data_IF_151387624967
#
_entry.id   IF_151387624967
#
_cell.length_a   1.000
_cell.length_b   1.000
_cell.length_c   1.000
_cell.angle_alpha   90.00
_cell.angle_beta   90.00
_cell.angle_gamma   90.00
#
_symmetry.space_group_name_H-M   'P 1'
#
loop_
_entity.id
_entity.type
_entity.pdbx_description
1 polymer ?
#
# COMPACT_ATOMS: atom_id res chain seq x y z
N UNK A 1 24.94 -28.44 -52.20
CA UNK A 1 25.90 -28.29 -51.24
C UNK A 1 26.33 -27.27 -50.97
N UNK A 2 26.53 -26.17 -49.71
CA UNK A 2 26.76 -27.30 -48.85
C UNK A 2 25.42 -25.76 -47.74
N UNK A 3 25.54 -26.35 -46.74
CA UNK A 3 24.79 -25.53 -45.66
C UNK A 3 25.45 -24.77 -44.99
N UNK A 4 25.12 -24.11 -44.28
CA UNK A 4 25.49 -23.42 -42.49
C UNK A 4 24.76 -21.85 -42.67
N UNK A 5 24.34 -21.61 -41.01
CA UNK A 5 23.45 -22.17 -40.31
C UNK A 5 23.05 -21.26 -39.07
N UNK A 6 21.98 -21.65 -38.89
CA UNK A 6 21.26 -20.56 -38.09
C UNK A 6 22.42 -20.06 -36.27
N UNK A 7 22.31 -19.27 -35.64
CA UNK A 7 23.22 -19.08 -34.55
C UNK A 7 23.20 -17.53 -34.40
N UNK A 8 22.23 -16.51 -34.79
CA UNK A 8 22.09 -15.10 -33.88
C UNK A 8 21.83 -15.50 -32.47
N UNK A 9 23.02 -15.31 -31.54
CA UNK A 9 22.52 -15.53 -30.31
C UNK A 9 21.98 -14.20 -29.22
N UNK A 10 20.69 -14.17 -29.33
CA UNK A 10 20.03 -13.48 -28.29
C UNK A 10 21.08 -13.43 -26.60
N UNK A 11 21.92 -12.43 -26.89
CA UNK A 11 22.43 -11.89 -25.78
C UNK A 11 21.66 -10.80 -25.12
N UNK A 12 20.90 -11.88 -23.97
CA UNK A 12 20.67 -11.45 -22.92
C UNK A 12 21.90 -10.97 -22.12
N UNK A 13 21.96 -9.84 -21.72
CA UNK A 13 22.98 -9.02 -20.83
C UNK A 13 22.17 -9.40 -19.64
N UNK A 14 23.37 -10.46 -18.41
CA UNK A 14 22.79 -10.63 -17.15
C UNK A 14 22.20 -9.32 -16.46
N UNK A 15 21.10 -9.95 -16.26
CA UNK A 15 20.52 -8.60 -15.18
C UNK A 15 21.63 -8.42 -14.03
N UNK A 16 22.28 -7.32 -13.82
CA UNK A 16 23.03 -6.97 -12.78
C UNK A 16 21.83 -7.67 -11.46
N UNK A 17 22.71 -8.37 -10.50
CA UNK A 17 22.32 -8.48 -9.18
C UNK A 17 22.89 -7.46 -8.52
N UNK A 18 22.21 -6.18 -8.51
CA UNK A 18 21.91 -4.97 -7.63
C UNK A 18 22.05 -5.56 -6.47
N UNK A 19 22.12 -6.29 -5.34
CA UNK A 19 22.08 -6.23 -4.00
C UNK A 19 22.39 -4.87 -3.69
N UNK A 20 20.93 -4.01 -3.97
CA UNK A 20 21.02 -2.89 -3.39
C UNK A 20 20.34 -2.68 -2.01
N UNK A 21 21.03 -2.11 -1.14
CA UNK A 21 20.20 -2.26 -0.07
C UNK A 21 18.93 -1.60 0.59
N UNK A 22 17.79 -2.41 0.42
CA UNK A 22 16.30 -1.88 0.62
C UNK A 22 16.56 -1.31 1.95
N UNK A 23 16.90 0.04 2.49
CA UNK A 23 16.90 0.24 3.61
C UNK A 23 18.37 -0.60 4.37
N UNK A 24 18.93 0.58 5.22
CA UNK A 24 19.69 -0.42 5.96
C UNK A 24 19.11 -0.97 7.39
N UNK A 25 19.22 -2.37 7.15
CA UNK A 25 18.77 -3.17 8.10
C UNK A 25 17.60 -4.20 7.75
N UNK A 26 17.13 -4.01 6.47
CA UNK A 26 15.81 -5.27 5.90
C UNK A 26 16.11 -6.18 5.12
N UNK A 27 15.96 -7.33 4.90
CA UNK A 27 16.53 -8.40 4.40
C UNK A 27 15.24 -8.93 3.38
N UNK A 28 14.85 -7.94 2.29
CA UNK A 28 13.56 -8.31 1.18
C UNK A 28 14.01 -9.76 0.62
N UNK A 29 15.26 -10.57 0.77
CA UNK A 29 14.96 -11.46 -0.04
C UNK A 29 13.69 -12.61 0.32
N UNK A 30 13.08 -13.11 1.29
CA UNK A 30 11.97 -13.47 1.41
C UNK A 30 10.84 -13.07 1.05
N UNK A 31 10.57 -11.50 0.96
CA UNK A 31 9.71 -10.86 0.37
C UNK A 31 9.46 -11.09 -0.96
N UNK A 32 10.91 -10.87 -1.85
CA UNK A 32 10.96 -11.08 -3.07
C UNK A 32 10.85 -12.23 -3.89
N UNK A 33 10.96 -13.64 -2.63
CA UNK A 33 10.74 -15.00 -3.23
C UNK A 33 9.31 -15.55 -3.11
N UNK A 34 8.87 -14.97 -2.19
CA UNK A 34 6.61 -15.05 -2.19
C UNK A 34 5.80 -14.70 -3.13
N UNK A 35 6.39 -12.64 -3.31
CA UNK A 35 6.06 -12.32 -4.38
C UNK A 35 5.96 -13.09 -6.05
N UNK A 36 7.17 -13.80 -5.90
CA UNK A 36 8.00 -14.70 -7.20
C UNK A 36 7.03 -15.74 -7.01
N UNK A 37 6.59 -16.48 -5.87
CA UNK A 37 5.60 -17.65 -5.95
C UNK A 37 4.35 -17.11 -6.48
N UNK A 38 3.54 -16.39 -6.12
CA UNK A 38 2.45 -15.77 -5.84
C UNK A 38 2.05 -15.47 -7.75
N UNK A 39 3.25 -14.40 -8.44
CA UNK A 39 3.32 -13.70 -9.63
C UNK A 39 2.56 -14.65 -10.68
N UNK A 40 2.90 -15.98 -10.14
CA UNK A 40 2.72 -17.61 -10.90
C UNK A 40 1.66 -17.77 -11.02
N UNK A 41 0.73 -17.45 -10.48
CA UNK A 41 -0.11 -17.97 -9.80
C UNK A 41 -1.54 -17.20 -10.28
N UNK A 42 -1.16 -15.97 -10.03
CA UNK A 42 -2.36 -14.34 -10.20
C UNK A 42 -2.74 -14.78 -11.97
N UNK A 43 -4.10 -14.63 -11.98
CA UNK A 43 -4.79 -14.31 -13.32
C UNK A 43 -3.94 -12.46 -13.47
N UNK A 44 -3.87 -12.43 -14.79
CA UNK A 44 -3.57 -11.37 -15.46
C UNK A 44 -4.15 -9.98 -15.57
N UNK A 45 -5.22 -10.16 -15.66
CA UNK A 45 -5.79 -8.62 -15.38
C UNK A 45 -7.63 -8.76 -14.87
N UNK A 46 -8.12 -8.26 -14.10
CA UNK A 46 -9.77 -8.42 -14.47
C UNK A 46 -10.59 -7.91 -15.08
N UNK A 47 -10.11 -7.84 -16.88
CA UNK A 47 -10.94 -8.07 -18.17
C UNK A 47 -11.89 -9.32 -18.08
N UNK A 48 -11.51 -10.65 -17.63
CA UNK A 48 -12.39 -11.38 -17.53
C UNK A 48 -13.95 -11.26 -16.19
N UNK A 49 -13.50 -10.26 -15.49
CA UNK A 49 -14.52 -9.81 -14.38
C UNK A 49 -15.40 -8.26 -15.02
N UNK A 50 -14.80 -7.70 -16.13
CA UNK A 50 -15.23 -5.92 -16.23
C UNK A 50 -16.84 -6.37 -16.43
N UNK A 51 -17.29 -7.42 -17.51
CA UNK A 51 -18.29 -7.64 -18.08
C UNK A 51 -19.38 -8.31 -16.82
N UNK A 52 -18.77 -8.78 -15.68
CA UNK A 52 -19.91 -9.12 -14.49
C UNK A 52 -19.86 -7.89 -13.90
N UNK A 53 -18.72 -6.86 -13.63
CA UNK A 53 -18.64 -5.65 -12.87
C UNK A 53 -19.52 -4.84 -13.30
N UNK A 54 -19.43 -4.48 -14.74
CA UNK A 54 -20.45 -3.46 -15.71
C UNK A 54 -22.10 -4.06 -15.55
N UNK A 55 -22.31 -5.35 -15.44
CA UNK A 55 -23.89 -5.89 -15.51
C UNK A 55 -24.37 -5.76 -13.99
N UNK A 56 -23.72 -5.82 -12.86
CA UNK A 56 -24.18 -5.74 -11.60
C UNK A 56 -24.60 -4.02 -11.49
N UNK A 57 -24.76 -3.04 -12.08
CA UNK A 57 -24.54 -1.86 -11.58
C UNK A 57 -23.58 -0.89 -10.69
N UNK A 58 -22.73 -1.62 -10.62
CA UNK A 58 -21.25 -1.71 -9.83
C UNK A 58 -20.41 -0.12 -9.99
N UNK A 59 -20.44 -0.03 -11.18
CA UNK A 59 -19.73 1.38 -11.98
C UNK A 59 -21.09 2.38 -11.57
N UNK A 60 -22.17 2.13 -11.65
CA UNK A 60 -23.15 3.56 -11.20
C UNK A 60 -22.82 3.76 -10.02
N UNK A 61 -23.20 2.67 -8.71
CA UNK A 61 -22.60 2.66 -7.50
C UNK A 61 -21.06 3.00 -6.93
N UNK A 62 -20.07 3.09 -7.85
CA UNK A 62 -18.91 3.43 -7.64
C UNK A 62 -18.84 5.16 -7.71
N UNK A 63 -19.96 5.33 -9.05
CA UNK A 63 -19.78 6.82 -9.17
C UNK A 63 -20.42 7.29 -8.27
N UNK A 64 -21.76 7.30 -7.99
CA UNK A 64 -22.67 8.01 -6.71
C UNK A 64 -21.98 7.97 -5.40
N UNK A 65 -20.95 7.09 -5.19
CA UNK A 65 -20.54 6.80 -3.66
C UNK A 65 -19.24 7.87 -4.16
N UNK A 66 -18.05 7.39 -4.42
CA UNK A 66 -17.22 8.87 -4.70
C UNK A 66 -17.38 10.32 -4.84
N UNK A 67 -18.42 10.39 -5.51
CA UNK A 67 -19.26 11.55 -5.94
C UNK A 67 -19.20 12.11 -4.66
N UNK A 68 -20.49 11.50 -3.72
CA UNK A 68 -20.60 11.74 -2.48
C UNK A 68 -19.98 12.16 -1.20
N UNK A 69 -18.56 11.19 -1.59
CA UNK A 69 -17.66 11.75 -0.85
C UNK A 69 -16.37 12.42 -1.17
N UNK A 70 -16.58 12.91 -2.33
CA UNK A 70 -15.91 14.31 -3.10
C UNK A 70 -16.69 15.57 -2.67
N UNK A 71 -18.28 15.72 -2.65
CA UNK A 71 -18.60 16.49 -2.19
C UNK A 71 -18.65 16.40 -0.78
N UNK A 72 -18.95 15.88 0.16
CA UNK A 72 -18.59 15.68 1.61
C UNK A 72 -17.50 16.13 2.06
N UNK A 73 -15.56 15.76 1.27
CA UNK A 73 -15.16 15.97 1.56
C UNK A 73 -14.71 17.61 0.90
N UNK A 74 -14.99 18.05 0.11
CA UNK A 74 -15.34 19.64 -0.20
C UNK A 74 -16.08 20.48 0.71
N UNK A 75 -17.23 19.64 1.46
CA UNK A 75 -17.97 20.56 2.15
C UNK A 75 -17.44 20.45 3.67
N UNK A 76 -16.70 19.59 4.29
CA UNK A 76 -15.54 19.56 5.34
C UNK A 76 -14.46 20.15 5.36
N UNK A 77 -14.20 21.03 4.32
CA UNK A 77 -13.01 22.04 4.02
C UNK A 77 -13.88 23.53 3.44
N UNK A 78 -14.96 23.60 3.59
CA UNK A 78 -15.52 24.80 2.95
C UNK A 78 -15.37 25.17 1.71
N UNK A 79 -14.96 24.38 0.79
CA UNK A 79 -15.04 24.29 -0.69
C UNK A 79 -16.23 24.22 -1.77
N UNK A 80 -16.46 25.13 -2.37
CA UNK A 80 -17.13 24.72 -3.56
C UNK A 80 -17.35 24.23 -4.46
N UNK A 81 -18.57 23.38 -4.74
CA UNK A 81 -18.66 22.58 -5.64
C UNK A 81 -18.63 22.95 -6.98
N UNK A 82 -18.01 22.35 -8.26
CA UNK A 82 -17.41 22.42 -9.30
C UNK A 82 -18.63 21.52 -10.23
N UNK A 83 -19.06 21.90 -11.38
CA UNK A 83 -20.35 21.98 -12.30
C UNK A 83 -20.33 20.89 -13.20
N UNK A 84 -21.27 20.30 -13.13
CA UNK A 84 -20.91 19.05 -14.75
C UNK A 84 -21.99 19.78 -15.79
N UNK A 85 -21.88 18.95 -16.96
CA UNK A 85 -22.54 18.45 -18.58
C UNK A 85 -22.49 18.29 -19.37
N UNK A 86 -21.92 16.35 -19.82
CA UNK A 86 -21.49 15.36 -20.46
C UNK A 86 -20.97 15.76 -21.88
N UNK A 87 -19.81 15.12 -22.29
CA UNK A 87 -19.32 14.79 -23.93
C UNK A 87 -18.18 13.85 -23.91
N UNK A 88 -18.23 12.73 -24.60
CA UNK A 88 -16.88 11.89 -24.22
C UNK A 88 -16.16 11.65 -25.88
N UNK A 89 -15.24 11.68 -26.03
CA UNK A 89 -14.18 10.42 -26.48
C UNK A 89 -13.38 9.65 -26.29
N UNK A 90 -12.63 8.66 -26.60
CA UNK A 90 -12.18 7.38 -26.58
C UNK A 90 -10.33 7.60 -27.17
N UNK A 91 -9.70 6.86 -25.80
CA UNK A 91 -8.18 7.02 -26.06
C UNK A 91 -7.74 5.51 -26.23
N UNK A 92 -6.41 5.37 -26.23
CA UNK A 92 -6.34 3.69 -26.28
C UNK A 92 -5.34 3.46 -25.56
N UNK A 93 -4.99 2.15 -25.35
CA UNK A 93 -3.58 1.68 -24.74
C UNK A 93 -2.01 1.56 -25.23
N UNK A 94 -1.18 2.34 -24.37
CA UNK A 94 -0.15 1.68 -24.15
C UNK A 94 0.65 2.31 -23.36
N UNK A 95 1.78 1.74 -22.40
CA UNK A 95 2.14 2.40 -21.67
C UNK A 95 1.82 3.31 -20.07
N UNK A 96 2.40 2.12 -19.10
CA UNK A 96 1.41 2.47 -17.73
C UNK A 96 2.56 3.54 -17.21
N UNK A 97 3.86 3.98 -17.35
CA UNK A 97 4.38 4.39 -16.79
C UNK A 97 4.60 5.89 -17.23
N UNK A 98 3.83 5.85 -18.61
CA UNK A 98 3.80 7.37 -19.51
C UNK A 98 2.63 7.84 -19.51
N UNK A 99 1.43 7.09 -18.93
CA UNK A 99 0.26 7.47 -18.85
C UNK A 99 0.13 8.55 -17.91
N UNK A 100 -0.42 9.36 -17.88
CA UNK A 100 -1.06 10.22 -16.68
C UNK A 100 -2.48 9.92 -15.93
N UNK A 101 -2.11 9.18 -14.94
CA UNK A 101 -3.43 8.60 -14.03
C UNK A 101 -4.02 10.11 -13.35
N UNK A 102 -3.23 11.39 -13.12
CA UNK A 102 -4.69 12.69 -13.78
C UNK A 102 -5.41 12.56 -14.71
N UNK A 103 -6.35 12.44 -14.15
CA UNK A 103 -7.73 12.42 -15.36
C UNK A 103 -7.37 13.01 -16.65
N UNK A 104 -7.01 12.63 -18.13
CA UNK A 104 -6.22 13.82 -18.79
C UNK A 104 -7.13 15.27 -19.32
N UNK A 105 -7.28 15.81 -18.22
CA UNK A 105 -8.60 16.56 -18.02
C UNK A 105 -8.36 18.17 -18.10
N UNK A 106 -8.28 18.81 -18.81
CA UNK A 106 -8.11 20.22 -18.50
C UNK A 106 -9.18 20.66 -17.58
N UNK A 107 -9.45 20.38 -16.68
CA UNK A 107 -10.74 20.42 -15.89
C UNK A 107 -11.15 21.60 -15.09
N UNK A 108 -11.44 22.61 -15.95
CA UNK A 108 -11.75 24.16 -15.17
C UNK A 108 -13.22 23.60 -14.75
N UNK A 109 -13.36 24.18 -13.39
CA UNK A 109 -14.46 24.21 -12.22
C UNK A 109 -16.24 24.48 -12.99
N UNK A 110 -16.14 24.55 -14.74
CA UNK A 110 -17.10 24.41 -15.72
C UNK A 110 -17.54 23.35 -16.35
N UNK A 111 -16.43 22.63 -15.82
CA UNK A 111 -16.35 21.14 -17.39
C UNK A 111 -17.64 20.44 -18.00
N UNK A 112 -18.26 20.13 -18.57
CA UNK A 112 -19.20 19.02 -19.16
C UNK A 112 -19.01 18.12 -18.90
N UNK A 113 -19.20 17.09 -17.79
CA UNK A 113 -19.03 16.06 -17.57
C UNK A 113 -18.38 15.13 -17.19
N UNK A 114 -17.48 15.14 -16.44
CA UNK A 114 -16.22 14.87 -15.73
C UNK A 114 -16.63 13.42 -14.84
N UNK A 115 -17.67 13.19 -14.06
CA UNK A 115 -18.58 12.09 -13.64
C UNK A 115 -18.16 11.00 -14.72
N UNK A 116 -18.82 10.34 -15.71
CA UNK A 116 -18.65 9.32 -16.18
C UNK A 116 -17.25 9.29 -16.98
N UNK A 117 -16.54 10.10 -17.10
CA UNK A 117 -15.17 9.44 -17.42
C UNK A 117 -14.45 9.44 -15.86
N UNK A 118 -14.24 9.69 -15.05
CA UNK A 118 -13.78 9.77 -14.08
C UNK A 118 -13.94 8.26 -13.37
N UNK A 119 -14.85 7.40 -14.07
CA UNK A 119 -15.57 6.07 -12.91
C UNK A 119 -15.30 5.09 -14.29
N UNK A 120 -14.78 5.42 -15.81
CA UNK A 120 -15.17 4.65 -16.34
C UNK A 120 -13.31 3.68 -16.95
N UNK A 121 -13.09 4.25 -16.20
CA UNK A 121 -11.48 3.68 -16.51
C UNK A 121 -10.91 3.45 -14.83
N UNK A 122 -10.91 2.08 -14.19
CA UNK A 122 -10.87 1.57 -13.36
C UNK A 122 -9.70 1.00 -13.27
N UNK A 123 -8.20 1.49 -12.95
CA UNK A 123 -6.92 0.66 -13.06
C UNK A 123 -7.38 -0.40 -11.61
N UNK A 124 -7.42 -1.21 -12.01
CA UNK A 124 -7.66 -2.60 -11.10
C UNK A 124 -6.04 -3.18 -11.30
N UNK A 125 -5.40 -2.95 -9.83
CA UNK A 125 -4.30 -3.44 -9.24
C UNK A 125 -4.74 -5.03 -9.65
N UNK A 126 -3.91 -6.09 -9.76
CA UNK A 126 -4.15 -7.74 -9.71
C UNK A 126 -3.29 -8.18 -9.10
N UNK A 127 -2.96 -8.15 -7.50
CA UNK A 127 -1.90 -9.05 -6.71
C UNK A 127 -0.74 -8.76 -7.56
N UNK A 128 -0.15 -7.39 -7.53
CA UNK A 128 1.20 -6.94 -7.50
C UNK A 128 1.90 -7.13 -6.42
N UNK A 129 2.06 -8.36 -5.95
CA UNK A 129 2.46 -8.31 -4.45
C UNK A 129 3.46 -7.64 -4.38
N UNK A 130 3.56 -6.82 -3.61
CA UNK A 130 4.57 -5.90 -2.65
C UNK A 130 5.32 -6.40 -2.15
N UNK A 131 6.77 -5.33 -1.43
CA UNK A 131 7.29 -6.03 -0.16
C UNK A 131 6.53 -5.15 0.84
N UNK A 132 6.07 -5.79 2.15
CA UNK A 132 6.04 -5.23 3.49
C UNK A 132 6.55 -4.40 3.84
N UNK A 133 7.81 -4.24 3.56
CA UNK A 133 8.68 -3.50 4.01
C UNK A 133 8.48 -3.17 5.38
N UNK A 134 10.03 -2.35 6.10
CA UNK A 134 10.25 -3.08 7.82
C UNK A 134 9.33 -1.82 8.29
N UNK A 135 8.55 -1.56 8.08
CA UNK A 135 7.47 -0.35 8.78
C UNK A 135 6.50 -0.92 9.26
N UNK A 136 5.91 -2.16 8.92
CA UNK A 136 4.48 -2.56 9.37
C UNK A 136 4.47 -2.44 10.99
N UNK A 137 3.14 -2.50 11.55
CA UNK A 137 3.08 -2.14 12.90
C UNK A 137 1.95 -3.53 13.22
N UNK A 138 1.66 -5.08 13.89
CA UNK A 138 0.57 -5.20 13.96
C UNK A 138 -0.04 -4.85 15.05
N UNK A 139 -1.54 -4.89 15.32
CA UNK A 139 -2.15 -4.53 16.49
C UNK A 139 -3.06 -3.25 16.35
N UNK A 140 -2.67 -2.65 15.27
CA UNK A 140 -3.49 -1.00 15.09
C UNK A 140 -4.34 -1.10 15.32
N UNK A 141 -4.96 0.30 15.21
CA UNK A 141 -6.92 0.91 15.39
C UNK A 141 -7.40 0.25 14.01
N UNK A 142 -8.93 0.05 14.73
CA UNK A 142 -9.75 0.15 13.45
C UNK A 142 -10.26 1.74 13.36
N UNK A 143 -10.00 2.63 12.48
CA UNK A 143 -10.53 4.19 12.45
C UNK A 143 -10.11 4.59 10.97
N UNK A 144 -11.18 5.43 10.63
CA UNK A 144 -11.43 6.41 9.37
C UNK A 144 -9.93 7.31 8.94
N UNK A 145 -10.50 8.31 10.45
CA UNK A 145 -9.01 9.00 10.57
C UNK A 145 -7.79 8.53 10.89
N UNK A 146 -6.98 8.55 10.06
CA UNK A 146 -5.29 8.56 10.60
C UNK A 146 -4.67 9.47 10.70
N UNK A 147 -5.06 10.93 10.72
CA UNK A 147 -3.96 12.05 10.76
C UNK A 147 -3.52 12.33 11.68
N UNK A 148 -4.00 11.89 12.76
CA UNK A 148 -3.89 12.51 14.01
C UNK A 148 -3.20 14.39 14.06
N UNK A 149 -2.11 14.38 14.65
CA UNK A 149 -1.49 15.40 14.34
C UNK A 149 -0.45 16.09 13.25
N UNK A 150 -0.56 15.30 12.36
CA UNK A 150 0.82 15.42 11.38
C UNK A 150 0.37 16.28 9.99
N UNK A 151 0.90 17.11 9.79
CA UNK A 151 1.02 18.67 8.72
C UNK A 151 1.18 17.61 7.58
N UNK A 152 0.53 18.20 6.64
CA UNK A 152 0.54 17.71 5.21
C UNK A 152 -0.93 18.06 4.55
N UNK A 153 -0.63 17.96 3.18
CA UNK A 153 -2.01 18.05 2.43
C UNK A 153 -3.01 16.83 2.42
N UNK A 154 -4.49 17.24 2.88
CA UNK A 154 -5.31 16.52 2.99
C UNK A 154 -6.14 15.53 1.98
N UNK A 155 -5.69 14.50 2.82
CA UNK A 155 -6.41 13.50 1.14
C UNK A 155 -7.49 12.69 1.96
N UNK A 156 -8.44 12.49 1.33
CA UNK A 156 -9.37 11.79 1.50
C UNK A 156 -9.39 10.62 0.17
N UNK A 157 -9.05 8.65 0.77
CA UNK A 157 -8.79 7.88 0.05
C UNK A 157 -10.16 6.73 -0.08
N UNK A 158 -10.00 6.46 -1.48
CA UNK A 158 -11.06 5.29 -1.41
C UNK A 158 -10.50 3.56 -2.16
N UNK A 159 -10.76 2.77 -1.42
CA UNK A 159 -10.32 1.38 -2.24
C UNK A 159 -11.55 0.55 -2.46
N UNK A 160 -11.40 -0.25 -3.88
CA UNK A 160 -12.20 -1.37 -3.12
C UNK A 160 -11.99 -2.42 -4.08
N UNK A 161 -12.34 -3.47 -3.21
CA UNK A 161 -11.41 -4.69 -3.04
C UNK A 161 -12.72 -5.89 -3.68
N UNK A 162 -12.19 -6.65 -4.73
CA UNK A 162 -12.86 -7.68 -5.49
C UNK A 162 -12.39 -9.19 -5.35
N UNK A 163 -12.77 -9.94 -5.04
CA UNK A 163 -12.50 -10.83 -5.52
C UNK A 163 -12.09 -11.47 -6.80
N UNK A 164 -10.88 -11.88 -7.31
CA UNK A 164 -10.06 -12.37 -8.15
C UNK A 164 -10.98 -13.40 -9.11
N UNK A 165 -11.61 -14.19 -8.41
CA UNK A 165 -12.10 -15.47 -8.70
C UNK A 165 -13.77 -15.51 -9.01
N UNK A 166 -14.11 -14.65 -8.43
CA UNK A 166 -15.93 -14.38 -8.38
C UNK A 166 -16.47 -13.46 -8.81
N UNK A 167 -15.24 -12.19 -9.14
CA UNK A 167 -15.80 -11.04 -9.75
C UNK A 167 -16.65 -10.59 -8.67
N UNK A 168 -16.44 -10.79 -7.44
CA UNK A 168 -17.74 -9.36 -6.34
C UNK A 168 -16.58 -8.93 -5.43
N UNK A 169 -17.27 -8.09 -4.90
CA UNK A 169 -17.14 -7.20 -3.58
C UNK A 169 -16.70 -8.07 -2.37
N UNK A 170 -15.69 -7.66 -1.89
CA UNK A 170 -15.12 -8.88 -0.91
C UNK A 170 -15.94 -7.58 0.55
N UNK A 171 -17.15 -7.75 1.06
CA UNK A 171 -17.16 -7.15 2.63
C UNK A 171 -16.12 -7.75 3.52
N UNK A 172 -16.36 -7.03 4.81
CA UNK A 172 -15.62 -7.55 6.17
C UNK A 172 -14.11 -7.64 5.76
N UNK A 173 -13.65 -7.43 5.13
CA UNK A 173 -12.14 -7.71 4.29
C UNK A 173 -11.90 -6.45 5.12
N UNK A 174 -10.25 -6.18 5.89
CA UNK A 174 -9.93 -5.79 6.94
C UNK A 174 -9.02 -4.90 5.79
N UNK A 175 -8.64 -3.64 5.38
CA UNK A 175 -7.52 -3.02 4.78
C UNK A 175 -6.80 -2.41 6.10
N UNK A 176 -5.57 -2.73 5.87
CA UNK A 176 -4.63 -1.89 6.69
C UNK A 176 -3.79 -1.14 5.61
N UNK A 177 -3.55 0.58 6.29
CA UNK A 177 -3.10 0.90 5.63
C UNK A 177 -2.32 1.93 6.69
N UNK A 178 -1.28 2.08 5.77
CA UNK A 178 0.27 2.73 6.46
C UNK A 178 1.00 3.51 6.10
N UNK A 179 1.64 5.17 6.06
CA UNK A 179 2.69 5.49 5.23
C UNK A 179 3.32 6.34 6.38
N UNK A 180 4.53 7.09 5.86
CA UNK A 180 5.25 8.33 6.47
C UNK A 180 4.62 9.35 6.19
N UNK A 181 5.10 10.52 7.31
CA UNK A 181 4.55 11.54 7.36
C UNK A 181 5.17 12.53 5.88
N UNK A 182 4.92 13.56 6.33
CA UNK A 182 5.55 14.63 4.99
C UNK A 182 7.20 14.38 4.70
N UNK A 183 7.56 14.49 5.89
CA UNK A 183 9.21 14.32 6.24
C UNK A 183 9.82 12.66 6.00
N UNK A 184 9.09 11.92 5.82
CA UNK A 184 9.78 10.58 5.56
C UNK A 184 9.72 9.69 6.64
N UNK A 185 9.26 10.10 8.06
CA UNK A 185 9.08 9.30 9.28
C UNK A 185 8.02 8.90 9.52
N UNK A 186 7.97 7.44 9.46
CA UNK A 186 7.18 6.77 10.03
C UNK A 186 6.70 6.19 11.61
N UNK A 187 5.58 7.05 11.99
CA UNK A 187 5.04 6.53 13.89
C UNK A 187 5.47 4.93 13.93
N UNK A 188 4.96 4.88 14.95
CA UNK A 188 5.03 2.88 15.77
C UNK A 188 6.22 2.32 15.47
N UNK A 189 7.56 2.64 14.86
CA UNK A 189 8.72 1.90 14.84
C UNK A 189 9.93 3.03 14.74
N UNK A 190 11.19 2.59 15.68
CA UNK A 190 12.21 2.93 15.82
C UNK A 190 13.16 1.73 14.66
N UNK A 191 14.14 2.55 13.83
CA UNK A 191 14.74 1.77 13.06
C UNK A 191 15.65 2.40 11.98
N UNK A 192 16.88 2.08 11.84
CA UNK A 192 17.99 2.89 10.63
C UNK A 192 17.51 3.27 9.40
N UNK A 193 17.59 4.64 9.31
CA UNK A 193 16.70 5.13 8.53
C UNK A 193 15.26 5.56 8.47
N UNK A 194 14.40 5.43 9.44
CA UNK A 194 13.43 6.14 10.00
C UNK A 194 13.45 7.31 11.00
N UNK A 195 13.70 8.21 10.60
CA UNK A 195 13.77 9.48 11.24
C UNK A 195 14.60 9.95 12.09
N UNK A 196 14.69 10.44 13.57
CA UNK A 196 15.59 10.41 14.73
C UNK A 196 15.33 8.33 15.61
N UNK A 197 16.93 7.68 15.39
CA UNK A 197 16.68 6.53 15.92
C UNK A 197 16.70 6.84 17.58
N UNK A 198 17.36 7.87 17.95
CA UNK A 198 17.08 7.76 19.21
C UNK A 198 15.62 8.24 20.01
N UNK A 199 14.76 8.55 19.07
CA UNK A 199 13.41 9.07 19.96
C UNK A 199 12.54 7.78 20.53
N UNK A 200 12.62 7.78 21.24
CA UNK A 200 12.28 6.13 21.48
C UNK A 200 10.92 6.32 22.06
N UNK A 201 10.27 7.81 21.95
CA UNK A 201 8.98 7.92 21.98
C UNK A 201 8.37 7.49 21.06
N UNK A 202 8.62 7.26 19.59
CA UNK A 202 8.10 6.86 18.30
C UNK A 202 7.45 5.95 18.29
N UNK A 203 7.48 4.63 19.16
CA UNK A 203 7.01 3.69 19.11
C UNK A 203 5.81 3.64 19.57
N UNK A 204 5.07 4.59 20.28
CA UNK A 204 3.77 5.10 20.68
C UNK A 204 3.04 5.68 20.18
N UNK A 205 3.57 6.22 18.77
CA UNK A 205 2.98 7.12 17.97
C UNK A 205 2.31 6.08 16.89
N UNK A 206 0.99 6.40 17.03
CA UNK A 206 0.10 5.92 15.68
C UNK A 206 -0.08 6.29 14.47
N UNK A 207 0.72 7.67 14.43
CA UNK A 207 -0.13 8.42 13.19
C UNK A 207 0.08 7.59 11.95
N UNK A 208 -0.61 8.38 10.88
CA UNK A 208 -0.86 7.91 9.61
C UNK A 208 -0.55 6.07 8.74
N UNK A 209 -1.39 5.39 10.15
CA UNK A 209 -1.75 3.94 10.34
C UNK A 209 -3.05 3.62 10.71
N UNK A 210 -3.75 2.17 9.89
CA UNK A 210 -5.08 2.01 10.89
C UNK A 210 -5.40 1.67 10.08
N UNK A 211 -6.58 0.77 10.24
CA UNK A 211 -7.31 -0.58 10.07
C UNK A 211 -8.84 0.32 9.30
N UNK A 212 -9.42 -0.01 7.81
CA UNK A 212 -10.81 -0.42 8.07
C UNK A 212 -11.65 -1.40 6.97
N UNK A 213 -12.51 -2.19 8.13
CA UNK A 213 -13.72 -2.91 7.06
C UNK A 213 -14.21 -2.02 5.78
N UNK A 214 -14.11 -3.25 4.86
CA UNK A 214 -15.11 -3.35 3.83
C UNK A 214 -16.53 -3.33 3.98
N UNK A 215 -17.31 -2.53 3.27
CA UNK A 215 -18.84 -2.22 3.30
C UNK A 215 -19.07 -3.35 2.46
N UNK A 216 -20.66 -3.78 2.33
CA UNK A 216 -21.41 -4.45 0.93
C UNK A 216 -20.55 -4.59 -0.47
N UNK A 217 -20.35 -3.41 -0.63
CA UNK A 217 -19.64 -3.07 -1.96
C UNK A 217 -18.13 -3.22 -2.22
N UNK A 218 -17.88 -3.84 -0.99
CA UNK A 218 -16.29 -4.41 -0.98
C UNK A 218 -15.56 -2.65 -0.78
N UNK A 219 -16.35 -2.00 0.11
CA UNK A 219 -15.43 -0.48 0.12
C UNK A 219 -14.68 -0.16 1.29
N UNK A 220 -13.14 0.47 1.31
CA UNK A 220 -13.00 1.03 2.33
C UNK A 220 -12.53 2.53 2.67
N UNK A 221 -12.89 3.60 3.30
CA UNK A 221 -12.15 4.74 2.93
C UNK A 221 -11.05 5.53 3.98
N UNK A 222 -10.62 6.27 4.20
CA UNK A 222 -9.75 6.72 4.74
C UNK A 222 -9.47 8.39 4.16
N UNK A 223 -8.62 9.42 5.75
CA UNK A 223 -8.65 10.61 5.75
C UNK A 223 -7.07 10.72 6.46
N UNK A 224 -6.34 10.87 5.61
CA UNK A 224 -4.77 11.04 5.60
C UNK A 224 -4.37 12.92 4.93
N UNK A 225 -2.85 12.30 5.30
CA UNK A 225 -2.61 13.41 4.33
C UNK A 225 -2.05 12.64 3.26
N UNK A 226 -0.94 13.59 2.12
CA UNK A 226 -0.46 12.99 1.32
C UNK A 226 1.39 12.55 1.41
N UNK A 227 1.66 11.43 1.56
CA UNK A 227 3.32 10.75 1.76
C UNK A 227 3.93 11.71 1.29
N UNK A 228 5.38 11.89 2.42
CA UNK A 228 6.65 11.93 2.05
C UNK A 228 7.11 10.75 1.21
N UNK A 229 8.15 11.48 1.27
CA UNK A 229 9.43 9.76 0.74
C UNK A 229 10.52 10.12 1.97
N UNK A 230 11.19 9.10 2.02
CA UNK A 230 12.38 8.32 2.57
C UNK A 230 13.12 7.45 1.77
N UNK A 231 14.28 7.64 2.20
CA UNK A 231 15.41 7.38 1.46
C UNK A 231 15.79 5.99 0.56
N UNK A 232 15.65 6.13 -0.64
CA UNK A 232 15.89 5.30 -1.68
C UNK A 232 14.47 4.60 -2.37
N UNK A 233 13.65 4.98 -1.66
CA UNK A 233 11.92 4.97 -2.19
C UNK A 233 11.28 5.95 -2.91
N UNK A 234 10.29 5.61 -3.79
CA UNK A 234 9.30 6.78 -4.50
C UNK A 234 8.67 7.02 -3.06
N UNK A 235 7.60 8.03 -3.36
CA UNK A 235 6.78 8.11 -2.77
C UNK A 235 4.85 7.34 -2.71
N UNK A 236 4.63 6.56 -1.57
CA UNK A 236 3.84 5.46 -1.70
C UNK A 236 3.02 5.76 -0.44
N UNK A 237 1.84 4.65 -0.30
CA UNK A 237 1.59 4.35 0.78
C UNK A 237 1.65 2.38 0.80
N UNK A 238 1.48 2.18 1.72
CA UNK A 238 1.71 0.52 1.96
C UNK A 238 -0.08 0.20 2.17
N UNK A 239 -0.08 -0.97 1.91
CA UNK A 239 -1.59 -1.77 1.75
C UNK A 239 -1.22 -3.28 2.20
N UNK A 240 -1.97 -3.85 3.49
CA UNK A 240 -1.99 -4.99 3.62
C UNK A 240 -3.93 -5.33 3.95
N UNK A 241 -4.26 -6.30 2.80
CA UNK A 241 -5.58 -6.90 3.62
C UNK A 241 -5.68 -8.14 4.52
N UNK A 242 -6.51 -8.20 5.15
CA UNK A 242 -6.76 -9.14 6.28
C UNK A 242 -8.23 -10.12 6.12
N UNK A 243 -8.44 -11.44 6.27
CA UNK A 243 -9.72 -11.59 6.42
C UNK A 243 -9.29 -12.64 7.73
N UNK A 244 -10.73 -12.64 8.10
CA UNK A 244 -10.53 -13.96 9.84
C UNK A 244 -9.85 -13.52 10.84
N UNK A 245 -9.43 -12.29 11.08
CA UNK A 245 -9.07 -11.70 12.00
C UNK A 245 -9.64 -11.20 13.21
N UNK A 246 -9.38 -10.88 14.41
CA UNK A 246 -9.98 -10.57 15.42
C UNK A 246 -10.25 -8.66 15.57
N UNK A 247 -11.16 -8.11 15.58
CA UNK A 247 -11.15 -6.75 16.24
C UNK A 247 -11.50 -6.89 17.62
N UNK A 248 -11.10 -6.28 18.57
CA UNK A 248 -11.10 -6.23 20.11
C UNK A 248 -11.71 -4.90 20.77
N UNK A 249 -12.18 -5.24 21.81
CA UNK A 249 -13.21 -4.05 22.62
C UNK A 249 -12.37 -2.62 22.78
N UNK A 250 -11.18 -2.71 22.58
CA UNK A 250 -10.21 -1.21 22.65
C UNK A 250 -10.48 -0.84 21.32
N UNK A 251 -10.77 -1.63 20.19
CA UNK A 251 -10.63 -0.97 18.65
C UNK A 251 -9.35 -0.93 18.14
N UNK A 252 -8.60 -2.34 18.43
CA UNK A 252 -7.31 -2.63 17.44
C UNK A 252 -8.02 -3.77 16.97
N UNK A 253 -7.13 -4.24 15.85
CA UNK A 253 -7.38 -5.98 15.18
C UNK A 253 -6.04 -6.36 14.83
N UNK A 254 -6.01 -7.93 15.01
CA UNK A 254 -5.28 -8.80 15.10
C UNK A 254 -5.24 -9.77 14.39
N UNK A 255 -4.51 -10.54 13.84
CA UNK A 255 -4.45 -11.69 13.18
C UNK A 255 -5.20 -11.74 11.86
N UNK A 256 -5.48 -13.73 12.21
CA UNK A 256 -6.80 -14.16 10.44
C UNK A 256 -5.74 -14.05 9.32
N UNK A 257 -5.81 -14.15 7.91
CA UNK A 257 -4.94 -14.52 7.06
C UNK A 257 -4.49 -13.22 6.34
N UNK A 258 -4.01 -13.32 5.48
CA UNK A 258 -2.97 -12.55 4.58
C UNK A 258 -3.39 -12.56 3.25
N UNK A 259 -4.51 -11.86 2.53
CA UNK A 259 -4.58 -12.64 0.97
C UNK A 259 -3.89 -11.51 0.18
N UNK A 260 -3.44 -10.05 0.66
CA UNK A 260 -2.72 -9.35 -0.34
C UNK A 260 -1.74 -8.25 0.38
N UNK A 261 -0.38 -8.17 -0.15
CA UNK A 261 0.31 -7.34 -0.04
C UNK A 261 0.79 -6.28 -0.70
N UNK A 262 0.96 -5.02 -0.82
CA UNK A 262 1.36 -3.92 -2.12
C UNK A 262 1.67 -2.80 -1.60
N UNK A 263 1.99 -2.16 -2.13
CA UNK A 263 2.46 -0.56 -2.59
C UNK A 263 1.26 0.11 -3.08
N UNK A 264 0.90 1.61 -2.79
CA UNK A 264 -0.31 2.33 -3.34
C UNK A 264 0.61 3.69 -3.80
N UNK A 265 0.94 3.97 -5.62
CA UNK A 265 2.19 5.16 -6.01
C UNK A 265 0.75 5.92 -6.31
N UNK A 266 1.82 7.17 -6.47
CA UNK A 266 0.75 8.38 -6.91
C UNK A 266 1.36 8.78 -8.47
N UNK A 267 1.27 9.53 -9.53
CA UNK A 267 1.67 10.42 -10.68
C UNK A 267 3.11 11.36 -9.84
N UNK A 268 4.04 10.83 -11.02
CA UNK A 268 5.41 11.75 -10.85
C UNK A 268 5.24 13.44 -10.66
N UNK A 269 4.45 14.13 -11.80
CA UNK A 269 3.89 14.77 -11.64
C UNK A 269 3.21 15.91 -10.43
N UNK A 270 2.48 14.90 -9.96
CA UNK A 270 1.77 15.14 -8.99
C UNK A 270 2.46 15.14 -7.39
N UNK A 271 3.44 14.07 -7.33
CA UNK A 271 3.79 14.56 -6.16
C UNK A 271 5.58 15.54 -6.62
N UNK A 272 5.71 15.84 -7.71
CA UNK A 272 6.64 16.89 -8.17
C UNK A 272 5.57 18.74 -7.56
N UNK A 273 4.24 18.36 -7.47
CA UNK A 273 3.59 19.04 -7.18
C UNK A 273 3.63 19.60 -5.72
N UNK A 274 3.33 18.67 -5.08
CA UNK A 274 3.33 18.45 -3.32
C UNK A 274 4.83 18.90 -3.08
N UNK A 275 5.55 17.93 -3.15
CA UNK A 275 6.74 18.05 -2.67
C UNK A 275 7.48 20.07 -2.61
N UNK A 276 6.59 20.91 -3.72
CA UNK A 276 6.31 22.50 -3.43
C UNK A 276 6.06 23.41 -2.60
N UNK A 277 5.26 22.55 -1.45
CA UNK A 277 4.26 22.98 -0.36
C UNK A 277 5.14 23.13 0.95
N UNK A 278 4.83 23.35 1.94
CA UNK A 278 5.00 22.90 3.31
C UNK A 278 4.14 21.78 3.41
N UNK A 279 4.33 21.25 4.56
CA UNK A 279 5.60 20.83 4.98
C UNK A 279 6.83 19.60 4.21
N UNK A 280 6.65 19.78 2.91
CA UNK A 280 6.77 18.70 2.27
C UNK A 280 8.50 19.35 2.08
N UNK A 281 8.78 20.40 1.65
CA UNK A 281 9.33 21.45 0.93
C UNK A 281 10.61 21.58 2.24
N UNK A 282 10.64 21.12 3.81
CA UNK A 282 11.27 20.30 4.61
C UNK A 282 11.94 19.36 4.85
N UNK A 283 11.63 18.47 3.77
CA UNK A 283 12.34 16.93 3.62
C UNK A 283 13.58 17.20 2.49
N UNK A 284 14.79 17.11 3.75
CA UNK A 284 16.02 16.68 3.15
C UNK A 284 16.61 15.71 2.29
N UNK A 285 15.44 14.65 2.68
CA UNK A 285 16.15 13.29 1.64
C UNK A 285 15.83 13.60 0.20
N UNK A 286 16.51 13.02 -0.64
CA UNK A 286 17.08 12.79 -2.44
C UNK A 286 15.54 11.86 -2.39
N UNK A 287 14.92 12.93 -3.45
CA UNK A 287 13.46 12.01 -4.02
C UNK A 287 13.86 10.74 -4.80
N UNK A 288 13.23 9.55 -4.88
CA UNK A 288 13.57 8.69 -5.85
C UNK A 288 12.35 8.93 -6.83
N UNK A 289 12.49 8.73 -8.53
CA UNK A 289 11.44 9.03 -9.17
C UNK A 289 10.64 7.75 -9.00
N UNK A 290 9.52 7.42 -9.91
CA UNK A 290 8.95 6.27 -9.76
C UNK A 290 9.47 5.48 -10.57
N UNK A 291 9.83 5.90 -12.17
CA UNK A 291 10.39 5.29 -12.92
C UNK A 291 11.89 4.56 -12.54
N UNK A 292 12.59 5.05 -11.39
CA UNK A 292 14.14 4.67 -10.99
C UNK A 292 13.84 3.41 -9.60
N UNK A 293 12.22 3.54 -9.07
CA UNK A 293 12.33 3.00 -7.90
C UNK A 293 11.93 1.29 -8.13
N UNK A 294 12.59 0.53 -7.41
CA UNK A 294 12.52 -1.11 -8.16
C UNK A 294 11.29 -1.96 -7.90
N UNK A 295 10.48 -1.01 -6.56
CA UNK A 295 8.86 -1.82 -6.10
C UNK A 295 7.77 -1.21 -7.06
N UNK A 296 8.34 0.12 -7.33
CA UNK A 296 7.05 0.77 -8.84
C UNK A 296 7.67 -0.27 -9.90
N UNK A 297 8.66 -0.45 -10.42
CA UNK A 297 9.02 -1.43 -11.53
C UNK A 297 8.90 -2.91 -11.58
N UNK A 298 8.69 -3.21 -9.74
CA UNK A 298 7.83 -4.67 -9.76
C UNK A 298 6.48 -4.83 -9.87
N UNK A 299 6.28 -3.62 -9.01
CA UNK A 299 4.38 -4.02 -9.02
C UNK A 299 4.37 -3.27 -10.34
N UNK A 300 4.58 -2.92 -11.23
CA UNK A 300 3.80 -2.73 -12.46
C UNK A 300 4.42 -3.90 -13.64
N UNK A 301 5.20 -4.89 -13.32
CA UNK A 301 6.23 -5.92 -14.39
C UNK A 301 4.99 -6.82 -15.00
N UNK A 302 3.53 -6.72 -14.04
CA UNK A 302 2.75 -8.28 -14.83
C UNK A 302 1.25 -6.74 -15.68
N UNK A 303 1.84 -5.88 -15.41
CA UNK A 303 0.86 -5.30 -16.08
C UNK A 303 -0.20 -4.36 -15.24
N UNK A 304 -0.15 -4.33 -14.50
CA UNK A 304 -0.93 -3.83 -13.12
C UNK A 304 -0.61 -2.53 -12.76
N UNK A 305 -1.34 -1.52 -12.32
CA UNK A 305 -1.37 -0.21 -12.85
C UNK A 305 -1.61 0.36 -11.18
N UNK A 306 -0.31 0.07 -10.46
CA UNK A 306 -0.81 0.52 -8.58
C UNK A 306 -0.53 2.37 -8.41
N UNK A 307 -0.79 2.88 -8.99
CA UNK A 307 -0.84 4.69 -9.22
C UNK A 307 -2.28 4.80 -8.92
N UNK A 308 -2.63 5.60 -7.99
CA UNK A 308 -4.13 5.88 -7.49
C UNK A 308 -4.45 7.03 -8.34
N UNK A 309 -5.58 7.06 -8.81
CA UNK A 309 -6.49 7.93 -9.60
C UNK A 309 -6.44 9.10 -8.32
N UNK A 310 -6.71 9.91 -9.12
CA UNK A 310 -7.04 11.34 -8.26
C UNK A 310 -8.17 12.64 -8.63
N UNK A 311 -8.61 13.02 -8.20
CA UNK A 311 -8.86 14.54 -8.29
C UNK A 311 -8.52 15.76 -7.44
N UNK A 312 -8.43 16.83 -7.93
CA UNK A 312 -8.33 18.24 -6.30
C UNK A 312 -9.50 18.34 -5.96
N UNK A 313 -9.53 18.55 -4.65
CA UNK A 313 -10.99 19.10 -3.59
C UNK A 313 -11.30 20.54 -4.22
N UNK A 314 -10.00 21.42 -4.06
CA UNK A 314 -10.12 22.46 -4.50
C UNK A 314 -9.22 22.87 -5.68
N UNK A 315 -9.14 24.14 -5.90
CA UNK A 315 -8.20 24.73 -7.41
C UNK A 315 -6.70 24.41 -7.40
N UNK A 316 -6.21 24.32 -5.84
CA UNK A 316 -5.07 23.90 -5.74
C UNK A 316 -4.41 22.18 -4.90
N UNK A 317 -3.41 22.09 -5.02
CA UNK A 317 -3.32 20.90 -4.63
C UNK A 317 -3.55 20.66 -2.90
N UNK A 318 -2.85 22.17 -1.96
CA UNK A 318 -2.70 22.30 -0.66
C UNK A 318 -4.42 22.69 -0.55
N UNK A 319 -5.53 22.35 -1.05
CA UNK A 319 -6.99 22.06 -0.49
C UNK A 319 -7.26 21.04 -0.78
N UNK A 320 -6.38 20.27 -0.76
CA UNK A 320 -6.81 18.66 -0.75
C UNK A 320 -6.70 17.89 -2.24
N UNK A 321 -7.02 16.26 -1.77
CA UNK A 321 -7.25 15.70 -2.72
C UNK A 321 -8.02 14.52 -2.43
N UNK A 322 -8.76 14.35 -3.38
CA UNK A 322 -9.73 12.52 -3.42
C UNK A 322 -8.73 11.85 -4.06
N UNK A 323 -8.71 10.53 -3.76
CA UNK A 323 -7.65 9.76 -4.64
C UNK A 323 -8.50 8.03 -4.15
N UNK A 324 -8.33 7.64 -5.00
CA UNK A 324 -9.22 6.17 -5.66
C UNK A 324 -8.46 5.20 -5.91
N UNK A 325 -8.74 3.61 -6.17
CA UNK A 325 -8.37 2.55 -6.66
C UNK A 325 -9.27 1.13 -6.64
N UNK A 326 -9.05 0.42 -7.39
CA UNK A 326 -9.27 -0.99 -7.43
C UNK A 326 -8.91 -1.75 -7.16
N UNK A 327 -8.66 -2.96 -6.27
CA UNK A 327 -7.68 -3.92 -5.53
C UNK A 327 -8.48 -5.49 -5.86
N UNK A 328 -8.05 -6.52 -6.78
CA UNK A 328 -7.81 -7.80 -7.06
C UNK A 328 -7.22 -8.09 -5.74
N UNK A 329 -8.08 -9.42 -5.10
CA UNK A 329 -7.60 -9.97 -4.05
C UNK A 329 -7.63 -11.26 -4.75
N UNK A 330 -6.89 -12.34 -4.34
CA UNK A 330 -7.17 -13.98 -4.25
C UNK A 330 -7.14 -14.43 -2.84
N UNK A 331 -8.64 -14.28 -2.42
CA UNK A 331 -8.84 -14.98 -0.64
C UNK A 331 -8.58 -17.03 -1.09
N UNK A 332 -7.97 -16.63 -1.82
CA UNK A 332 -7.29 -18.65 -1.47
C UNK A 332 -6.13 -18.40 -1.42
N UNK A 333 -5.39 -16.97 -1.54
CA UNK A 333 -3.78 -16.76 -1.26
C UNK A 333 -3.88 -16.61 0.26
N UNK A 334 -2.46 -16.45 0.85
CA UNK A 334 -2.10 -16.64 2.46
C UNK A 334 -0.92 -16.27 2.33
N UNK A 335 -0.34 -15.04 2.87
CA UNK A 335 0.86 -14.33 2.71
C UNK A 335 1.48 -14.07 4.50
N UNK A 336 0.72 -14.45 5.60
CA UNK A 336 1.23 -14.25 7.02
C UNK A 336 2.87 -14.76 7.53
N UNK A 337 2.91 -15.81 6.64
CA UNK A 337 4.33 -16.55 6.63
C UNK A 337 5.31 -15.40 6.47
N UNK A 338 5.22 -14.16 5.25
CA UNK A 338 6.36 -13.50 5.58
C UNK A 338 5.79 -12.18 5.63
N UNK A 339 4.82 -11.88 6.19
CA UNK A 339 4.37 -10.40 6.49
C UNK A 339 5.51 -9.95 8.08
N UNK A 340 6.58 -9.41 7.99
CA UNK A 340 6.97 -9.58 9.14
C UNK A 340 6.72 -8.02 9.82
N UNK A 341 6.23 -8.13 10.87
CA UNK A 341 6.20 -6.60 11.89
C UNK A 341 7.15 -6.35 12.29
N UNK A 342 7.51 -4.71 12.08
CA UNK A 342 8.74 -3.92 12.98
C UNK A 342 8.42 -3.95 14.86
N UNK A 343 6.99 -3.54 14.79
CA UNK A 343 6.62 -3.57 16.45
C UNK A 343 5.11 -4.10 16.34
N UNK A 344 4.45 -4.19 17.92
CA UNK A 344 3.41 -4.52 17.81
C UNK A 344 3.13 -3.55 18.67
N UNK A 345 1.15 -3.03 18.58
CA UNK A 345 1.25 -2.03 19.37
C UNK A 345 0.09 -2.77 20.32
N UNK A 346 0.81 -2.69 21.69
CA UNK A 346 -0.12 -3.93 22.81
C UNK A 346 -1.26 -2.43 23.72
N UNK A 347 -1.52 -3.17 24.65
CA UNK A 347 -2.14 -2.63 25.85
C UNK A 347 -1.11 -1.32 26.60
N UNK A 348 0.46 -2.19 26.63
CA UNK A 348 1.11 -1.05 27.17
C UNK A 348 1.54 -0.23 26.16
N UNK A 349 1.67 0.27 24.92
CA UNK A 349 2.38 0.71 24.15
C UNK A 349 2.80 -0.19 23.09
N UNK A 350 3.74 0.37 21.82
CA UNK A 350 4.26 -0.31 20.93
C UNK A 350 6.13 -0.46 21.45
N UNK A 351 5.88 -2.20 21.20
CA UNK A 351 7.10 -2.50 21.08
C UNK A 351 7.54 -3.04 19.97
N UNK A 352 9.45 -3.19 19.96
CA UNK A 352 9.68 -3.94 18.69
C UNK A 352 9.75 -5.42 18.98
N UNK A 353 9.27 -6.05 17.53
CA UNK A 353 9.18 -7.00 17.60
C UNK A 353 10.76 -7.55 17.08
N UNK A 354 11.19 -8.43 18.22
CA UNK A 354 12.76 -8.71 17.81
C UNK A 354 12.79 -10.05 16.60
N UNK A 355 13.20 -10.33 15.70
CA UNK A 355 12.89 -11.04 14.91
C UNK A 355 14.52 -12.25 15.28
N UNK A 356 14.70 -13.22 16.11
CA UNK A 356 15.54 -13.89 16.88
C UNK A 356 15.41 -14.69 15.57
N UNK A 357 16.49 -14.30 14.79
CA UNK A 357 17.03 -15.37 13.45
C UNK A 357 17.64 -16.22 14.44
N UNK A 358 17.60 -17.49 14.74
CA UNK A 358 18.03 -18.62 15.47
C UNK A 358 19.08 -19.46 14.31
N UNK A 359 20.12 -18.29 13.37
CA UNK A 359 21.42 -18.90 12.75
C UNK A 359 21.91 -19.68 13.37
N UNK A 360 21.81 -21.16 13.81
CA UNK A 360 21.98 -22.28 13.73
C UNK A 360 23.63 -22.79 13.43
N UNK A 361 24.84 -21.33 13.42
CA UNK A 361 26.04 -21.53 13.31
C UNK A 361 26.77 -21.67 14.83
N UNK A 362 27.12 -23.15 14.70
CA UNK A 362 28.02 -23.47 15.68
C UNK A 362 29.63 -22.67 15.57
N UNK A 363 29.87 -21.41 16.09
CA UNK A 363 30.98 -20.70 16.23
C UNK A 363 31.31 -21.35 18.14
N UNK A 364 32.46 -22.24 18.18
CA UNK A 364 33.28 -22.67 19.50
C UNK A 364 34.10 -21.38 19.36
N UNK A 365 33.92 -20.55 20.12
CA UNK A 365 35.21 -19.89 20.84
C UNK A 365 34.41 -19.90 22.80
N UNK A 366 35.65 -19.89 23.19
CA UNK A 366 35.51 -20.11 24.98
C UNK A 366 35.34 -19.47 25.60
N UNK A 367 34.45 -19.26 26.81
CA UNK A 367 34.69 -18.85 28.13
C UNK A 367 33.77 -19.39 28.87
N UNK A 368 34.07 -20.20 29.75
CA UNK A 368 33.07 -20.86 30.86
C UNK A 368 33.00 -20.03 31.84
N UNK A 369 31.51 -19.80 32.47
CA UNK A 369 31.55 -19.44 34.20
C UNK A 369 30.36 -20.61 34.25
N UNK A 370 30.79 -21.26 35.81
CA UNK A 370 30.25 -22.84 36.22
C UNK A 370 29.15 -22.09 36.86
N UNK A 371 28.53 -22.66 36.16
CA UNK A 371 26.95 -22.70 36.95
C UNK A 371 25.35 -23.71 35.82
N UNK A 372 25.09 -24.62 37.29
CA UNK A 372 24.02 -25.38 36.73
C UNK A 372 22.73 -25.23 38.09
N UNK A 373 21.56 -25.02 37.57
CA UNK A 373 20.94 -26.10 37.67
C UNK A 373 19.96 -26.93 36.60
N UNK A 374 19.40 -27.77 36.47
CA UNK A 374 18.45 -28.50 36.10
C UNK A 374 17.13 -28.30 35.85
N UNK A 375 16.85 -28.23 34.61
CA UNK A 375 15.29 -27.85 34.09
C UNK A 375 15.17 -28.89 32.67
N UNK A 376 14.30 -29.39 32.60
CA UNK A 376 13.49 -30.02 31.46
C UNK A 376 12.87 -29.20 30.28
N UNK A 377 13.28 -29.17 29.12
CA UNK A 377 12.63 -28.91 28.17
C UNK A 377 11.71 -29.09 28.05
N UNK A 378 10.40 -28.58 27.19
CA UNK A 378 9.28 -28.89 27.37
C UNK A 378 9.15 -27.96 25.67
N UNK A 379 8.13 -28.96 24.71
CA UNK A 379 7.78 -28.17 23.62
C UNK A 379 6.62 -27.99 23.57
N UNK A 380 6.68 -26.50 24.08
CA UNK A 380 5.02 -25.98 23.61
C UNK A 380 4.58 -24.95 22.40
N UNK A 381 3.99 -25.78 22.45
CA UNK A 381 2.55 -25.43 20.99
C UNK A 381 2.44 -24.51 21.35
N UNK A 382 1.76 -23.28 20.60
CA UNK A 382 1.49 -21.97 20.56
C UNK A 382 -0.05 -22.39 21.22
N UNK A 383 -0.71 -22.05 22.03
CA UNK A 383 -2.04 -22.07 23.09
C UNK A 383 -2.64 -21.14 22.69
N UNK A 384 -3.76 -20.66 21.72
CA UNK A 384 -5.07 -19.89 21.97
C UNK A 384 -5.35 -20.18 24.09
N UNK A 385 -5.32 -19.17 24.01
CA UNK A 385 -6.27 -18.97 25.37
C UNK A 385 -6.79 -17.91 25.92
N UNK A 386 -8.30 -17.77 25.58
CA UNK A 386 -8.94 -16.99 26.22
C UNK A 386 -9.09 -17.02 27.41
N UNK A 387 -9.44 -15.93 28.52
CA UNK A 387 -10.18 -16.05 29.73
C UNK A 387 -10.39 -14.28 30.00
N UNK A 388 -11.50 -14.63 29.99
CA UNK A 388 -12.88 -13.14 30.29
C UNK A 388 -13.17 -12.10 29.85
#
# INVERSE_FOLDING_TARGET
>A
MVYLSSAIKVLFTAALLSETIAHPGHDVTAEVAQRNAALKNTKRDLTHCRDTVTKRDMQSKQQKRRQAAIETARAKRGLSQKRRFHTLRTRNLTSVTDTSHFSNLTVSPSTPGVEEIIFSNTSCILAAEGEVGPFWVEGEYVRSNITETQPGIPVTIDAQFINVNTCEPIPELMWDLWHCNATGVYGGVIGSGNGDSDDLGNLNDTFLRGLQPTDEDGVAQFESIFPGHYAGRATHMHVLAHINGTTFENGTYMGGQIPYIGQLFFDQDLISEVNTFSPYVENTIDIVANVDDRVVASETETGADPIFNYVLLGDTVDQGLFVWIEMGVDLTADYVDGATAAAELTSDGGVEVTTTTTTGGNSTNGTAPSGAPSGTAVMGKRSVFSLW
#
